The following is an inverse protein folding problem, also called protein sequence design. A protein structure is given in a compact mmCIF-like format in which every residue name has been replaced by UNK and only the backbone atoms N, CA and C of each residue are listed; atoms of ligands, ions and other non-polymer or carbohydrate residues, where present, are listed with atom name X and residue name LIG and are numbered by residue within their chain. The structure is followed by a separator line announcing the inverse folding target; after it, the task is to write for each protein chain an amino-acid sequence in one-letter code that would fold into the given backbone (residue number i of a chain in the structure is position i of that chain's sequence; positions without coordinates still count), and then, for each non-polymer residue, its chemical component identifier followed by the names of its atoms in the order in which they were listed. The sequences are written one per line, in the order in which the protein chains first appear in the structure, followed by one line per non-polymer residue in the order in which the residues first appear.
data_IF_439704220027
#
_entry.id   IF_439704220027
#
_cell.length_a   1.000
_cell.length_b   1.000
_cell.length_c   1.000
_cell.angle_alpha   90.00
_cell.angle_beta   90.00
_cell.angle_gamma   90.00
#
_symmetry.space_group_name_H-M   'P 1'
#
loop_
_entity.id
_entity.type
_entity.pdbx_description
1 polymer ?
#
# COMPACT_ATOMS: atom_id res chain seq x y z
N UNK A 1 37.80 42.16 23.30
CA UNK A 1 36.72 42.91 24.02
C UNK A 1 35.83 41.53 23.84
N UNK A 2 36.21 41.13 24.77
CA UNK A 2 34.95 40.88 26.08
C UNK A 2 33.16 41.09 25.85
N UNK A 3 32.48 40.19 26.29
CA UNK A 3 32.01 39.63 27.56
C UNK A 3 30.87 38.05 27.72
N UNK A 4 31.29 37.29 27.89
CA UNK A 4 31.34 36.72 29.22
C UNK A 4 29.85 37.11 29.63
N UNK A 5 28.60 36.45 29.83
CA UNK A 5 28.23 36.07 30.80
C UNK A 5 27.46 34.70 31.04
N UNK A 6 27.65 34.00 32.25
CA UNK A 6 26.67 32.88 32.37
C UNK A 6 25.89 32.76 33.14
N UNK A 7 24.48 32.94 32.95
CA UNK A 7 23.03 32.40 33.72
C UNK A 7 22.81 31.20 34.29
N UNK A 8 23.57 30.33 35.05
CA UNK A 8 22.78 29.72 36.20
C UNK A 8 21.76 30.08 37.10
N UNK A 9 20.80 29.36 36.97
CA UNK A 9 19.45 29.64 37.43
C UNK A 9 18.57 28.25 37.96
N UNK A 10 18.81 27.34 38.96
CA UNK A 10 18.50 26.58 39.18
C UNK A 10 16.61 26.27 39.04
N UNK A 11 16.37 25.38 39.11
CA UNK A 11 14.82 25.56 39.08
C UNK A 11 14.57 23.53 39.72
N UNK A 12 14.79 23.48 41.11
CA UNK A 12 14.31 21.98 41.71
C UNK A 12 13.20 22.27 41.81
N UNK A 13 12.61 21.23 40.55
CA UNK A 13 11.39 20.95 40.37
C UNK A 13 11.17 19.48 41.37
N UNK A 14 10.04 19.66 42.25
CA UNK A 14 9.69 18.39 43.37
C UNK A 14 8.87 17.83 42.62
N UNK A 15 9.36 16.59 42.55
CA UNK A 15 8.60 15.31 41.99
C UNK A 15 7.98 14.48 42.80
N UNK A 16 6.52 14.98 42.97
CA UNK A 16 5.47 14.21 43.55
C UNK A 16 5.07 13.07 43.26
N UNK A 17 5.54 12.19 43.46
CA UNK A 17 5.23 11.08 43.20
C UNK A 17 3.95 10.18 44.09
N UNK A 18 2.57 10.55 42.93
CA UNK A 18 1.56 9.86 43.62
C UNK A 18 1.25 8.64 42.96
N UNK A 19 1.18 7.50 43.94
CA UNK A 19 1.17 6.10 43.49
C UNK A 19 -0.28 6.09 43.51
N UNK A 20 -0.86 6.12 42.31
CA UNK A 20 -2.28 5.39 42.27
C UNK A 20 -1.74 3.57 41.83
N UNK A 21 -2.74 3.22 43.14
CA UNK A 21 -2.89 2.16 42.96
C UNK A 21 -4.05 1.27 42.33
N UNK A 22 -3.43 0.89 40.87
CA UNK A 22 -4.05 0.11 40.06
C UNK A 22 -4.26 -1.44 40.45
N UNK A 23 -5.45 -1.59 40.98
CA UNK A 23 -5.66 -2.89 41.41
C UNK A 23 -5.99 -3.56 39.35
N UNK A 24 -5.64 -4.65 39.64
CA UNK A 24 -5.84 -5.87 38.58
C UNK A 24 -7.49 -6.34 38.38
N UNK A 25 -8.11 -5.32 37.43
CA UNK A 25 -9.72 -5.58 36.46
C UNK A 25 -9.13 -6.75 36.08
N UNK A 26 -9.59 -7.77 37.01
CA UNK A 26 -9.59 -9.04 36.28
C UNK A 26 -11.25 -9.25 35.71
N UNK A 27 -11.28 -8.89 34.32
CA UNK A 27 -12.26 -9.17 33.41
C UNK A 27 -12.45 -10.61 33.02
N UNK A 28 -13.72 -11.23 33.30
CA UNK A 28 -13.42 -12.87 32.39
C UNK A 28 -13.60 -12.60 30.92
N UNK A 29 -12.63 -12.70 30.24
CA UNK A 29 -12.57 -13.18 28.65
C UNK A 29 -13.80 -14.00 28.65
N UNK A 30 -14.54 -14.22 28.10
CA UNK A 30 -15.49 -14.97 27.84
C UNK A 30 -15.15 -15.65 26.09
N UNK A 31 -14.63 -17.02 26.45
CA UNK A 31 -13.92 -17.46 25.27
C UNK A 31 -14.76 -17.46 23.95
N UNK A 32 -15.36 -16.30 23.91
CA UNK A 32 -16.33 -16.90 22.21
C UNK A 32 -15.74 -17.45 21.00
N UNK A 33 -15.24 -19.04 21.15
CA UNK A 33 -14.56 -19.27 19.76
C UNK A 33 -15.98 -18.89 18.73
N UNK A 34 -15.88 -18.11 18.24
CA UNK A 34 -16.66 -17.51 16.97
C UNK A 34 -15.55 -18.77 15.65
N UNK A 35 -15.89 -19.94 15.74
CA UNK A 35 -15.50 -21.17 14.86
C UNK A 35 -15.85 -20.61 13.52
N UNK A 36 -15.13 -19.72 12.80
CA UNK A 36 -14.84 -19.49 11.33
C UNK A 36 -14.89 -20.82 10.79
N UNK A 37 -16.28 -21.01 10.52
CA UNK A 37 -16.32 -22.41 9.27
C UNK A 37 -15.98 -21.55 7.83
N UNK A 38 -14.84 -21.77 8.06
CA UNK A 38 -14.21 -20.87 6.43
C UNK A 38 -15.23 -22.19 5.42
N UNK A 39 -15.82 -21.76 4.74
CA UNK A 39 -16.58 -22.76 3.06
C UNK A 39 -15.05 -23.02 2.50
N UNK A 40 -14.97 -24.39 2.39
CA UNK A 40 -14.40 -25.16 1.47
C UNK A 40 -14.71 -24.93 0.05
N UNK A 41 -15.19 -23.95 0.03
CA UNK A 41 -15.18 -23.52 -2.05
C UNK A 41 -13.79 -23.45 -2.74
N UNK A 42 -13.51 -25.08 -2.60
CA UNK A 42 -12.53 -24.69 -3.64
C UNK A 42 -13.10 -24.36 -4.81
N UNK A 43 -13.14 -22.95 -5.16
CA UNK A 43 -12.60 -22.37 -6.39
C UNK A 43 -11.57 -23.15 -6.79
N UNK A 44 -11.11 -23.44 -7.68
CA UNK A 44 -10.19 -24.02 -8.44
C UNK A 44 -9.88 -22.54 -9.28
N UNK A 45 -8.86 -21.85 -8.88
CA UNK A 45 -8.62 -20.77 -9.27
C UNK A 45 -7.40 -21.49 -10.45
N UNK A 46 -7.90 -21.46 -11.66
CA UNK A 46 -7.03 -21.39 -12.51
C UNK A 46 -5.56 -20.87 -12.20
N UNK A 47 -4.85 -20.71 -11.77
CA UNK A 47 -3.55 -20.24 -11.43
C UNK A 47 -2.93 -20.93 -12.65
N UNK A 48 -3.46 -19.88 -14.11
CA UNK A 48 -2.21 -20.12 -15.00
C UNK A 48 -0.95 -19.53 -14.34
N UNK A 49 -0.21 -20.43 -14.08
CA UNK A 49 1.18 -20.04 -13.02
C UNK A 49 2.14 -19.10 -13.87
N UNK A 50 1.75 -18.04 -13.88
CA UNK A 50 2.51 -16.70 -14.11
C UNK A 50 3.83 -17.05 -13.74
N UNK A 51 4.77 -17.70 -14.36
CA UNK A 51 6.27 -17.98 -13.31
C UNK A 51 6.48 -16.18 -13.05
N UNK A 52 6.40 -16.12 -11.56
CA UNK A 52 7.07 -15.00 -11.18
C UNK A 52 7.74 -15.12 -10.66
N UNK A 53 9.00 -14.25 -11.10
CA UNK A 53 10.50 -13.44 -10.32
C UNK A 53 10.27 -13.64 -8.53
N UNK A 54 11.40 -14.44 -8.13
CA UNK A 54 11.30 -14.58 -6.74
C UNK A 54 11.60 -13.43 -5.79
N UNK A 55 11.91 -12.80 -6.45
CA UNK A 55 13.05 -11.37 -6.10
C UNK A 55 11.90 -10.44 -5.98
N UNK A 56 11.07 -10.09 -7.16
CA UNK A 56 10.05 -9.01 -7.16
C UNK A 56 8.69 -9.16 -7.34
N UNK A 57 8.46 -10.62 -7.34
CA UNK A 57 7.01 -10.96 -7.60
C UNK A 57 6.70 -10.78 -9.02
N UNK A 58 7.37 -10.13 -10.02
CA UNK A 58 6.70 -9.49 -10.80
C UNK A 58 7.02 -10.87 -11.85
N UNK A 59 6.01 -10.58 -13.31
CA UNK A 59 5.86 -11.47 -13.94
C UNK A 59 6.96 -12.15 -14.36
N UNK A 60 7.93 -12.91 -15.11
CA UNK A 60 8.63 -13.45 -15.89
C UNK A 60 8.26 -13.42 -17.29
N UNK A 61 8.86 -12.75 -17.69
CA UNK A 61 8.96 -11.99 -19.38
C UNK A 61 10.09 -12.06 -19.80
N UNK A 62 10.37 -11.76 -21.30
CA UNK A 62 11.18 -11.08 -22.00
C UNK A 62 11.85 -9.37 -21.29
N UNK A 63 10.91 -8.83 -21.23
CA UNK A 63 10.90 -7.33 -20.72
C UNK A 63 11.04 -7.23 -19.10
N UNK A 64 11.21 -8.22 -18.46
CA UNK A 64 11.54 -8.35 -17.02
C UNK A 64 12.61 -7.37 -16.35
N UNK A 65 13.70 -8.11 -16.99
CA UNK A 65 15.02 -7.21 -16.69
C UNK A 65 14.83 -5.88 -16.92
N UNK A 66 14.45 -5.32 -17.76
CA UNK A 66 14.08 -4.04 -18.22
C UNK A 66 13.59 -3.24 -17.45
N UNK A 67 12.62 -3.90 -16.71
CA UNK A 67 11.28 -3.13 -15.66
C UNK A 67 11.95 -3.39 -14.27
N UNK A 68 12.71 -4.47 -14.15
CA UNK A 68 13.55 -4.47 -12.45
C UNK A 68 14.79 -2.98 -12.75
N UNK A 69 15.29 -3.00 -14.04
CA UNK A 69 16.23 -2.14 -13.46
C UNK A 69 15.71 -0.21 -14.01
N UNK A 70 14.97 -0.48 -14.80
CA UNK A 70 14.18 1.05 -14.05
C UNK A 70 12.90 1.36 -13.62
N UNK A 71 11.99 0.31 -12.68
CA UNK A 71 11.13 0.34 -12.28
C UNK A 71 11.59 0.58 -10.68
N UNK A 72 12.46 -0.37 -10.54
CA UNK A 72 13.00 -0.56 -8.91
C UNK A 72 13.51 0.08 -8.24
N UNK A 73 14.45 0.60 -9.31
CA UNK A 73 15.71 1.45 -8.55
C UNK A 73 15.18 2.21 -7.62
N UNK A 74 14.10 2.83 -7.54
CA UNK A 74 13.83 4.09 -6.27
C UNK A 74 12.67 2.90 -5.11
N UNK A 75 11.79 2.28 -6.01
CA UNK A 75 10.87 1.81 -4.64
C UNK A 75 10.87 0.41 -4.90
N UNK A 76 9.74 -0.38 -4.01
CA UNK A 76 9.75 -1.38 -4.63
C UNK A 76 8.49 -2.15 -5.61
N UNK A 77 9.06 -3.30 -6.19
CA UNK A 77 7.99 -3.75 -6.97
C UNK A 77 6.23 -3.66 -6.85
N UNK A 78 6.22 -3.72 -5.27
CA UNK A 78 4.98 -4.07 -4.99
C UNK A 78 3.84 -2.75 -5.58
N UNK A 79 4.11 -1.75 -5.66
CA UNK A 79 3.77 -0.53 -6.48
C UNK A 79 3.09 -0.87 -7.56
N UNK A 80 3.94 -1.60 -8.23
CA UNK A 80 3.67 -2.35 -9.68
C UNK A 80 2.46 -3.56 -9.33
N UNK A 81 2.89 -4.64 -8.06
CA UNK A 81 1.51 -5.48 -8.24
C UNK A 81 0.42 -5.16 -7.99
N UNK A 82 0.54 -4.06 -7.10
CA UNK A 82 -0.73 -3.46 -6.68
C UNK A 82 -2.03 -2.81 -7.70
N UNK A 83 -1.35 -2.20 -8.49
CA UNK A 83 -1.76 -1.63 -9.94
C UNK A 83 -2.20 -2.23 -10.73
N UNK A 84 -3.33 -2.15 -11.12
CA UNK A 84 -4.02 -2.28 -12.63
C UNK A 84 -4.77 -1.39 -13.62
N UNK A 85 -3.91 -0.67 -14.09
CA UNK A 85 -3.77 0.40 -15.20
C UNK A 85 -3.87 0.48 -16.29
N UNK A 86 -4.82 1.01 -17.00
CA UNK A 86 -4.78 1.04 -19.03
C UNK A 86 -3.21 1.44 -19.06
N UNK A 87 -3.28 1.47 -20.16
CA UNK A 87 -1.86 1.93 -20.73
C UNK A 87 -1.80 3.61 -20.98
N UNK A 88 -2.79 4.18 -21.07
CA UNK A 88 -2.82 5.81 -21.36
C UNK A 88 -2.68 6.36 -19.69
N UNK A 89 -3.11 5.05 -18.50
CA UNK A 89 -2.93 5.64 -16.73
C UNK A 89 -1.60 5.35 -16.49
N UNK A 90 -0.77 3.93 -16.99
CA UNK A 90 0.51 4.06 -16.97
C UNK A 90 1.53 5.03 -17.55
N UNK A 91 0.95 5.62 -18.87
CA UNK A 91 2.06 6.89 -19.35
C UNK A 91 1.83 7.85 -18.03
N UNK A 92 0.27 7.98 -17.58
CA UNK A 92 0.23 9.23 -16.48
C UNK A 92 1.01 9.01 -15.19
N UNK A 93 1.38 8.18 -15.16
CA UNK A 93 1.68 7.83 -13.71
C UNK A 93 3.64 7.74 -14.00
N UNK A 94 4.14 7.25 -15.25
CA UNK A 94 5.25 7.55 -15.55
C UNK A 94 5.72 8.95 -16.01
N UNK A 95 4.61 10.06 -16.16
CA UNK A 95 5.15 11.42 -16.51
C UNK A 95 5.03 11.96 -15.23
N UNK A 96 3.93 11.54 -14.65
CA UNK A 96 4.26 12.10 -12.84
C UNK A 96 5.19 11.78 -12.23
N UNK A 97 5.91 10.48 -12.47
CA UNK A 97 6.97 10.16 -11.67
C UNK A 97 8.45 11.27 -12.09
N UNK A 98 8.38 11.44 -13.53
CA UNK A 98 9.25 12.37 -14.00
C UNK A 98 9.26 13.27 -13.58
N UNK A 99 8.11 14.01 -13.34
CA UNK A 99 8.16 15.63 -12.90
C UNK A 99 8.19 15.33 -11.13
N UNK A 100 7.82 14.92 -10.51
CA UNK A 100 7.67 14.88 -9.15
C UNK A 100 8.69 13.73 -8.30
N UNK A 101 9.10 12.99 -8.67
CA UNK A 101 10.16 11.87 -8.29
C UNK A 101 11.11 11.65 -8.92
N UNK A 102 11.86 12.81 -9.75
CA UNK A 102 12.89 12.88 -10.47
C UNK A 102 13.12 11.25 -11.12
N UNK A 103 12.34 10.65 -11.68
CA UNK A 103 12.29 9.54 -12.62
C UNK A 103 13.23 10.46 -14.00
N UNK A 104 14.20 9.44 -14.32
CA UNK A 104 14.65 9.76 -16.13
C UNK A 104 13.99 9.24 -16.69
N UNK A 105 14.82 9.98 -18.22
CA UNK A 105 13.65 9.46 -19.35
C UNK A 105 13.94 8.26 -20.04
N UNK A 106 12.83 7.72 -19.88
CA UNK A 106 13.05 6.02 -20.15
C UNK A 106 13.09 5.90 -21.83
N UNK A 107 13.15 6.96 -22.79
CA UNK A 107 13.67 6.97 -24.17
C UNK A 107 12.82 5.66 -24.90
N UNK A 108 13.80 5.27 -25.60
CA UNK A 108 12.97 4.05 -26.02
C UNK A 108 12.93 2.41 -25.66
N UNK A 109 13.18 2.63 -24.47
CA UNK A 109 13.10 1.46 -23.30
C UNK A 109 11.48 1.70 -23.27
N UNK A 110 10.55 3.08 -22.74
CA UNK A 110 9.58 3.24 -22.85
C UNK A 110 8.40 2.31 -23.19
N UNK A 111 8.12 1.85 -24.73
CA UNK A 111 7.79 1.21 -25.40
C UNK A 111 7.36 -0.04 -25.01
N UNK A 112 8.41 -0.76 -24.72
CA UNK A 112 8.70 -2.13 -23.65
C UNK A 112 8.18 -1.90 -22.58
N UNK A 113 8.25 -1.06 -22.03
CA UNK A 113 8.25 -1.11 -20.50
C UNK A 113 6.45 -1.19 -19.96
N UNK A 114 5.80 0.04 -20.95
CA UNK A 114 4.52 -0.10 -21.29
C UNK A 114 3.93 -1.01 -21.84
N UNK A 115 3.74 -1.97 -22.89
CA UNK A 115 3.87 -3.27 -23.41
C UNK A 115 3.70 -4.50 -21.94
N UNK A 116 4.92 -4.41 -21.45
CA UNK A 116 5.14 -5.22 -20.27
C UNK A 116 4.01 -4.61 -19.01
N UNK A 117 3.91 -3.85 -18.58
CA UNK A 117 3.05 -3.42 -17.71
C UNK A 117 1.67 -3.33 -17.96
N UNK A 118 1.04 -3.51 -19.48
CA UNK A 118 -0.33 -3.34 -19.58
C UNK A 118 -0.30 -4.92 -19.73
N UNK A 119 0.48 -5.78 -20.13
CA UNK A 119 0.10 -7.02 -20.54
C UNK A 119 -0.08 -8.22 -19.08
N UNK A 120 0.72 -7.66 -18.45
CA UNK A 120 0.52 -8.24 -16.48
C UNK A 120 -0.02 -7.20 -15.68
N UNK A 121 -0.20 -6.03 -16.30
CA UNK A 121 -0.48 -4.97 -14.96
C UNK A 121 -1.79 -4.10 -15.11
N UNK A 122 -2.03 -5.08 -16.56
CA UNK A 122 -3.38 -4.07 -17.00
C UNK A 122 -4.66 -4.26 -16.29
N UNK A 123 -5.85 -3.55 -16.51
CA UNK A 123 -7.45 -3.78 -15.81
C UNK A 123 -7.47 -5.17 -16.53
N UNK A 124 -7.98 -5.65 -15.41
CA UNK A 124 -8.72 -6.80 -15.59
C UNK A 124 -10.15 -6.60 -15.76
N UNK A 125 -10.43 -6.81 -17.04
CA UNK A 125 -12.24 -7.38 -17.42
C UNK A 125 -13.12 -7.92 -16.63
N UNK A 126 -13.93 -6.98 -15.40
CA UNK A 126 -15.15 -8.02 -15.44
C UNK A 126 -15.08 -8.22 -13.74
N UNK A 127 -13.87 -8.26 -13.10
CA UNK A 127 -13.59 -8.94 -11.64
C UNK A 127 -13.40 -7.37 -10.85
N UNK A 128 -14.19 -6.91 -10.20
CA UNK A 128 -13.88 -6.07 -9.47
C UNK A 128 -12.58 -5.22 -9.25
N UNK A 129 -12.92 -3.89 -10.04
CA UNK A 129 -11.94 -2.48 -9.88
C UNK A 129 -11.00 -2.21 -8.67
N UNK A 130 -11.47 -2.92 -7.50
CA UNK A 130 -10.78 -2.69 -6.38
C UNK A 130 -11.37 -1.02 -5.59
N UNK A 131 -12.73 -0.79 -6.28
CA UNK A 131 -13.72 -0.21 -6.22
C UNK A 131 -15.04 -0.89 -5.20
N UNK A 132 -15.04 -0.18 -4.24
CA UNK A 132 -16.51 -1.02 -3.70
C UNK A 132 -17.60 -0.40 -4.36
N UNK A 133 -18.35 -1.78 -5.18
CA UNK A 133 -19.44 -1.26 -5.63
C UNK A 133 -20.21 -0.45 -5.02
N UNK A 134 -21.39 0.25 -5.76
CA UNK A 134 -21.99 1.89 -5.20
C UNK A 134 -23.20 1.40 -4.23
N UNK A 135 -22.63 1.73 -3.07
CA UNK A 135 -24.41 1.58 -2.43
C UNK A 135 -25.43 1.78 -3.08
N UNK A 136 -26.14 0.77 -3.00
CA UNK A 136 -27.67 0.69 -3.48
C UNK A 136 -28.16 2.17 -2.73
N UNK A 137 -29.19 2.81 -3.58
CA UNK A 137 -29.39 3.90 -3.27
C UNK A 137 -30.33 3.87 -1.72
N UNK A 138 -30.00 3.96 -0.62
CA UNK A 138 -30.20 4.04 0.83
C UNK A 138 -31.13 5.14 0.65
N UNK A 139 -32.86 4.69 1.00
CA UNK A 139 -33.60 5.64 1.36
C UNK A 139 -33.28 6.56 2.73
N UNK A 140 -33.07 7.58 3.14
CA UNK A 140 -32.73 8.09 4.20
C UNK A 140 -33.89 8.86 4.73
N UNK A 141 -34.93 7.91 5.46
CA UNK A 141 -35.87 7.92 6.18
C UNK A 141 -35.29 9.47 7.00
N UNK A 142 -35.86 10.87 7.21
CA UNK A 142 -35.86 11.86 7.56
C UNK A 142 -36.39 11.84 9.18
N UNK A 143 -35.42 11.45 10.34
CA UNK A 143 -35.93 11.17 11.27
C UNK A 143 -37.38 11.93 12.03
N UNK A 144 -38.78 11.70 12.04
CA UNK A 144 -39.86 11.95 11.93
C UNK A 144 -39.84 13.23 13.42
N UNK A 145 -40.24 14.27 12.89
CA UNK A 145 -40.96 15.75 13.81
C UNK A 145 -41.57 14.80 14.93
#
# INVERSE_FOLDING_TARGET
MDEKTPFMAGIAALVLFVSAAVGPVSSPVEDRTILWTRPSGTAAIVSDSLKTDPETGLAIDDQLTLVKSQCTACHSSKLILQSRFSREKWVERIRWMQRTQKLWDLGESEPAILGYLTKHYGPTSGVFDGRREPLKRVNWQKPGN
#
